data_IF_537885921447
#
_entry.id   IF_537885921447
#
_cell.length_a   1.000
_cell.length_b   1.000
_cell.length_c   1.000
_cell.angle_alpha   90.00
_cell.angle_beta   90.00
_cell.angle_gamma   90.00
#
_symmetry.space_group_name_H-M   'P 1'
#
loop_
_entity.id
_entity.type
_entity.pdbx_description
1 polymer ?
#
# COMPACT_ATOMS: atom_id res chain seq x y z
N UNK A 1 -30.70 -65.51 35.30
CA UNK A 1 -30.11 -65.50 36.72
C UNK A 1 -28.88 -65.33 36.09
N UNK A 2 -28.05 -64.31 36.45
CA UNK A 2 -26.89 -63.63 36.96
C UNK A 2 -25.69 -63.84 35.19
N UNK A 3 -26.02 -61.86 35.41
CA UNK A 3 -24.61 -61.04 35.16
C UNK A 3 -23.29 -61.61 34.67
N UNK A 4 -22.62 -60.87 33.80
CA UNK A 4 -21.56 -59.89 33.97
C UNK A 4 -20.55 -59.85 32.98
N UNK A 5 -20.57 -57.98 31.96
CA UNK A 5 -19.79 -57.67 31.95
C UNK A 5 -18.37 -57.82 31.10
N UNK A 6 -17.81 -56.83 30.48
CA UNK A 6 -16.99 -57.26 29.23
C UNK A 6 -16.85 -56.69 28.59
N UNK A 7 -16.62 -55.86 27.85
CA UNK A 7 -15.93 -54.40 27.07
C UNK A 7 -14.64 -55.30 26.29
N UNK A 8 -14.78 -54.70 24.90
CA UNK A 8 -13.34 -53.90 23.98
C UNK A 8 -14.53 -54.00 22.67
N UNK A 9 -14.73 -52.87 22.48
CA UNK A 9 -14.77 -52.30 21.11
C UNK A 9 -13.78 -51.39 20.65
N UNK A 10 -12.84 -51.40 19.82
CA UNK A 10 -11.70 -50.94 19.41
C UNK A 10 -12.35 -50.14 18.96
N UNK A 11 -12.38 -48.97 18.78
CA UNK A 11 -12.68 -47.82 17.67
C UNK A 11 -11.26 -46.71 17.41
N UNK A 12 -11.08 -47.43 16.12
CA UNK A 12 -10.26 -46.70 15.38
C UNK A 12 -10.26 -45.37 15.09
N UNK A 13 -10.03 -44.55 15.93
CA UNK A 13 -9.99 -43.21 15.65
C UNK A 13 -8.81 -42.91 14.95
N UNK A 14 -9.41 -42.49 13.77
CA UNK A 14 -8.17 -41.80 12.45
C UNK A 14 -8.06 -40.35 13.28
N UNK A 15 -6.70 -40.66 12.90
CA UNK A 15 -6.13 -39.00 13.37
C UNK A 15 -6.06 -38.39 12.17
N UNK A 16 -7.20 -37.50 12.06
CA UNK A 16 -7.49 -36.52 10.83
C UNK A 16 -6.41 -35.22 11.29
N UNK A 17 -5.27 -35.13 11.46
CA UNK A 17 -4.40 -34.06 11.19
C UNK A 17 -5.45 -32.85 10.46
N UNK A 18 -6.28 -32.16 10.65
CA UNK A 18 -6.47 -30.93 9.82
C UNK A 18 -5.30 -30.08 10.36
N UNK A 19 -4.47 -30.16 9.17
CA UNK A 19 -3.51 -29.08 8.62
C UNK A 19 -4.52 -27.79 8.32
N UNK A 20 -4.74 -27.28 9.79
CA UNK A 20 -5.41 -25.71 9.24
C UNK A 20 -4.13 -24.84 8.63
N UNK A 21 -4.66 -24.63 7.23
CA UNK A 21 -3.59 -23.52 6.70
C UNK A 21 -3.47 -22.54 7.60
N UNK A 22 -2.09 -22.61 8.23
CA UNK A 22 -1.54 -21.12 8.72
C UNK A 22 -1.36 -19.96 7.90
N UNK A 23 -2.95 -19.60 8.12
CA UNK A 23 -3.65 -18.03 6.85
C UNK A 23 -2.42 -17.26 8.02
N UNK A 24 -1.56 -16.54 7.01
CA UNK A 24 -0.89 -15.60 7.62
C UNK A 24 -0.86 -14.46 8.26
N UNK A 25 -1.27 -14.29 9.54
CA UNK A 25 -2.12 -13.58 9.98
C UNK A 25 -1.90 -12.58 9.56
N UNK A 26 -2.98 -11.32 9.51
CA UNK A 26 -3.17 -10.49 8.78
C UNK A 26 -1.73 -9.34 10.19
N UNK A 27 -1.36 -8.83 9.52
CA UNK A 27 -0.36 -7.63 10.52
C UNK A 27 -1.01 -6.53 11.11
N UNK A 28 -0.77 -6.34 12.12
CA UNK A 28 -1.83 -4.98 12.86
C UNK A 28 -1.25 -3.89 12.26
N UNK A 29 -2.32 -2.76 11.81
CA UNK A 29 -2.09 -1.83 11.76
C UNK A 29 -0.87 -0.65 12.24
N UNK A 30 0.14 -0.03 11.38
CA UNK A 30 1.06 0.61 11.87
C UNK A 30 0.43 1.50 13.20
N UNK A 31 1.01 1.58 14.82
CA UNK A 31 0.29 2.58 15.50
C UNK A 31 0.76 4.19 15.75
N UNK A 32 1.79 4.63 15.12
CA UNK A 32 2.36 5.23 14.97
C UNK A 32 3.41 5.85 14.21
N UNK A 33 3.85 6.66 13.59
CA UNK A 33 4.53 7.24 12.85
C UNK A 33 5.88 8.11 13.38
N UNK A 34 7.32 7.47 13.54
CA UNK A 34 8.27 8.63 13.63
C UNK A 34 8.65 9.34 12.28
N UNK A 35 8.91 10.43 12.77
CA UNK A 35 9.11 11.28 11.61
C UNK A 35 10.10 12.77 12.57
N UNK A 36 10.92 13.72 11.69
CA UNK A 36 11.91 14.26 12.15
C UNK A 36 12.83 14.38 13.12
N UNK A 37 13.74 12.95 12.75
CA UNK A 37 14.28 12.63 13.21
C UNK A 37 15.97 13.32 12.94
N UNK A 38 16.18 13.55 14.01
CA UNK A 38 17.97 14.45 14.36
C UNK A 38 18.44 13.20 15.53
N UNK A 39 20.21 14.06 14.81
CA UNK A 39 20.82 13.29 15.51
C UNK A 39 20.93 11.11 15.72
N UNK A 40 21.45 10.84 16.86
CA UNK A 40 21.31 8.97 16.73
C UNK A 40 20.02 8.92 17.06
N UNK A 41 18.91 7.50 16.20
CA UNK A 41 17.88 7.22 16.88
C UNK A 41 18.09 6.14 15.97
N UNK A 42 17.84 4.84 17.04
CA UNK A 42 17.38 3.57 16.71
C UNK A 42 16.01 3.31 16.36
N UNK A 43 15.36 2.29 15.69
CA UNK A 43 14.82 1.45 16.12
C UNK A 43 15.20 -0.27 16.26
N UNK A 44 13.90 -0.94 17.04
CA UNK A 44 13.81 -2.39 17.07
C UNK A 44 12.53 -3.12 17.45
N UNK A 45 12.59 -4.09 16.78
CA UNK A 45 11.53 -4.92 16.45
C UNK A 45 11.08 -6.05 17.75
N UNK A 46 12.59 -6.67 18.24
CA UNK A 46 12.69 -7.68 19.53
C UNK A 46 13.59 -6.90 20.83
N UNK A 47 13.97 -5.49 20.64
CA UNK A 47 14.65 -5.16 21.53
C UNK A 47 16.26 -5.73 21.63
N UNK A 48 16.56 -6.49 20.81
CA UNK A 48 18.23 -6.99 20.65
C UNK A 48 18.46 -6.82 19.20
N UNK A 49 18.12 -6.24 17.86
CA UNK A 49 18.96 -5.64 17.24
C UNK A 49 18.31 -4.42 16.85
N UNK A 50 19.11 -3.57 16.99
CA UNK A 50 18.89 -1.85 16.69
C UNK A 50 19.74 -1.60 15.27
N UNK A 51 18.61 -1.00 14.77
CA UNK A 51 19.21 -0.33 13.17
C UNK A 51 18.85 1.24 13.42
N UNK A 52 20.28 2.11 13.21
CA UNK A 52 19.00 3.54 12.74
C UNK A 52 18.66 4.14 11.90
N UNK A 53 17.49 4.88 12.18
CA UNK A 53 16.56 5.56 11.02
C UNK A 53 16.85 7.07 11.14
N UNK A 54 17.00 7.05 10.40
CA UNK A 54 17.33 8.20 9.39
C UNK A 54 16.08 8.97 8.46
N UNK A 55 15.31 8.52 8.62
CA UNK A 55 14.10 8.71 7.49
C UNK A 55 12.56 8.60 8.75
N UNK A 56 11.42 9.07 8.14
CA UNK A 56 10.36 8.75 8.43
C UNK A 56 10.11 7.20 8.44
N UNK A 57 9.41 6.67 9.68
CA UNK A 57 9.36 5.18 9.85
C UNK A 57 8.24 4.75 10.73
N UNK A 58 7.23 4.00 9.88
CA UNK A 58 6.06 3.08 10.80
C UNK A 58 6.31 2.56 11.84
N UNK A 59 5.95 2.26 12.71
CA UNK A 59 6.20 1.80 13.84
C UNK A 59 4.43 0.74 14.08
N UNK A 60 5.21 -0.25 14.71
CA UNK A 60 4.02 -1.30 14.97
C UNK A 60 4.16 -1.81 16.34
N UNK A 61 3.32 -2.58 16.85
CA UNK A 61 2.67 -3.08 18.06
C UNK A 61 3.97 -3.97 19.00
N UNK A 62 5.11 -3.81 19.58
CA UNK A 62 6.24 -4.10 20.31
C UNK A 62 7.39 -3.31 19.46
N UNK A 63 7.42 -2.26 18.20
CA UNK A 63 8.66 -1.61 18.55
C UNK A 63 8.98 -1.07 19.17
N UNK A 64 10.48 -0.29 19.76
CA UNK A 64 10.97 0.25 20.31
C UNK A 64 11.81 1.17 19.53
N UNK A 65 12.14 2.46 20.00
CA UNK A 65 12.52 3.22 19.58
C UNK A 65 13.86 3.87 20.63
N UNK A 66 14.89 4.25 20.42
CA UNK A 66 15.85 4.91 21.24
C UNK A 66 16.40 6.26 21.17
N UNK A 67 17.25 7.02 21.48
CA UNK A 67 17.53 8.31 21.15
C UNK A 67 18.97 8.08 21.91
N UNK A 68 19.75 8.22 21.18
CA UNK A 68 21.14 9.09 22.19
C UNK A 68 21.19 10.35 23.01
N UNK A 69 22.10 10.62 23.31
CA UNK A 69 22.58 11.96 23.89
C UNK A 69 22.30 13.37 23.01
N UNK A 70 22.44 12.81 21.72
CA UNK A 70 21.71 14.09 20.88
C UNK A 70 20.63 14.15 19.84
N UNK A 71 20.37 12.64 20.21
CA UNK A 71 18.94 12.35 19.03
C UNK A 71 17.56 12.73 19.86
N UNK A 72 16.59 12.84 18.77
CA UNK A 72 15.23 13.36 19.00
C UNK A 72 14.91 12.70 17.91
N UNK A 73 12.89 13.04 17.74
CA UNK A 73 12.42 12.39 17.07
C UNK A 73 10.40 13.15 17.52
N UNK A 74 9.68 12.85 16.51
CA UNK A 74 8.67 13.27 16.58
C UNK A 74 7.72 12.15 16.22
N UNK A 75 7.07 11.29 17.26
CA UNK A 75 5.59 10.12 17.12
C UNK A 75 4.55 10.68 16.61
N UNK A 76 3.96 10.60 15.60
CA UNK A 76 2.80 10.84 15.19
C UNK A 76 1.78 9.95 15.41
N UNK A 77 0.59 9.72 16.16
CA UNK A 77 -0.38 8.49 16.43
C UNK A 77 -1.09 8.38 15.34
N UNK A 78 -1.54 6.96 15.08
CA UNK A 78 -2.26 7.09 14.51
C UNK A 78 -3.40 6.97 14.53
N UNK A 79 -4.22 6.90 15.15
CA UNK A 79 -5.64 7.06 15.73
C UNK A 79 -6.05 8.30 16.09
N UNK A 80 -5.27 9.29 16.85
CA UNK A 80 -6.09 10.54 17.46
C UNK A 80 -5.18 11.61 16.63
N UNK A 81 -4.14 11.33 16.04
CA UNK A 81 -3.16 12.62 15.14
C UNK A 81 -2.44 13.31 15.81
N UNK A 82 -2.52 12.88 17.05
CA UNK A 82 -1.83 14.05 18.27
C UNK A 82 -0.39 13.16 17.78
N UNK A 83 0.94 14.24 18.10
CA UNK A 83 1.92 14.28 17.64
C UNK A 83 2.61 14.60 19.30
N UNK A 84 4.00 13.72 19.88
CA UNK A 84 4.71 13.52 20.89
C UNK A 84 6.43 14.03 20.50
N UNK A 85 6.75 14.62 21.15
CA UNK A 85 8.63 14.18 20.98
C UNK A 85 9.27 13.74 21.78
N UNK A 86 9.99 12.75 21.28
CA UNK A 86 10.76 11.92 22.10
C UNK A 86 12.24 12.65 22.43
N UNK A 87 12.33 12.69 23.73
CA UNK A 87 14.10 13.55 24.14
C UNK A 87 14.96 12.57 23.93
N UNK A 88 16.08 13.71 23.76
CA UNK A 88 17.42 12.26 23.78
C UNK A 88 17.52 11.59 25.49
N UNK A 89 18.20 10.81 24.95
CA UNK A 89 18.33 9.92 25.98
C UNK A 89 17.01 9.10 26.43
N UNK A 90 16.43 8.74 25.63
CA UNK A 90 15.02 8.22 26.14
C UNK A 90 15.01 6.70 25.06
N UNK A 91 13.93 5.75 25.62
CA UNK A 91 13.79 4.48 25.11
C UNK A 91 12.19 4.36 24.96
N UNK A 92 11.38 4.33 23.83
CA UNK A 92 9.55 4.50 23.82
C UNK A 92 9.71 2.89 23.32
N UNK A 93 8.65 2.33 24.00
CA UNK A 93 7.70 0.92 23.22
C UNK A 93 6.81 1.01 22.63
N UNK A 94 6.15 0.60 21.66
CA UNK A 94 4.72 0.57 21.07
C UNK A 94 4.16 -0.37 21.86
N UNK A 95 3.82 -0.88 23.18
CA UNK A 95 3.07 -1.16 23.53
C UNK A 95 1.87 -1.40 23.55
N UNK A 96 1.38 -2.47 22.69
CA UNK A 96 -0.14 -2.64 21.46
C UNK A 96 -0.06 -1.69 21.03
N UNK A 97 -1.04 -0.74 21.27
CA UNK A 97 -1.81 0.72 20.53
C UNK A 97 -1.21 1.92 20.70
N UNK A 98 -0.32 2.04 22.19
CA UNK A 98 -0.24 2.78 22.98
C UNK A 98 1.31 3.06 23.09
N UNK A 99 1.65 4.60 23.37
CA UNK A 99 3.07 4.88 23.60
C UNK A 99 3.70 4.43 25.00
N UNK A 100 4.55 3.62 25.05
CA UNK A 100 5.29 3.45 26.72
C UNK A 100 6.60 4.16 26.99
N UNK A 101 7.00 4.74 27.64
CA UNK A 101 8.04 5.86 27.84
C UNK A 101 8.67 4.02 29.15
N UNK A 102 10.18 3.66 28.24
CA UNK A 102 10.97 2.49 29.36
C UNK A 102 11.99 3.33 29.74
N UNK A 103 12.62 4.64 29.02
CA UNK A 103 13.48 5.50 30.39
C UNK A 103 13.53 6.96 29.27
N UNK A 104 13.63 7.98 29.93
CA UNK A 104 14.40 9.28 29.82
C UNK A 104 12.45 10.16 29.53
N UNK A 105 12.12 10.67 28.37
CA UNK A 105 10.74 11.44 28.19
C UNK A 105 10.34 11.92 27.01
N UNK A 106 9.06 11.78 27.23
CA UNK A 106 8.07 11.84 25.81
C UNK A 106 7.55 13.21 26.06
N UNK A 107 7.07 14.05 25.50
CA UNK A 107 5.90 15.21 25.45
C UNK A 107 4.82 15.06 25.73
N UNK A 108 3.86 16.26 26.25
CA UNK A 108 2.42 16.06 26.50
C UNK A 108 2.12 15.67 24.61
N UNK A 109 1.24 15.32 24.61
CA UNK A 109 0.51 15.23 23.31
C UNK A 109 -0.11 16.84 22.68
N UNK A 110 0.54 16.88 21.74
CA UNK A 110 0.15 17.99 21.05
C UNK A 110 -0.61 17.65 19.61
N UNK A 111 -1.19 18.81 18.96
CA UNK A 111 -1.88 18.20 17.49
C UNK A 111 -0.63 18.38 16.44
N UNK A 112 -0.90 17.11 15.47
CA UNK A 112 0.16 17.06 14.72
C UNK A 112 -0.30 17.74 13.49
N UNK A 113 0.59 18.59 13.13
CA UNK A 113 0.55 19.22 11.49
C UNK A 113 0.15 18.33 10.78
N UNK A 114 -1.05 18.82 10.24
CA UNK A 114 -1.58 17.92 8.67
C UNK A 114 -2.13 16.79 9.06
N UNK A 115 -2.55 16.25 8.38
CA UNK A 115 -3.52 14.56 8.39
C UNK A 115 -2.26 13.70 7.86
N UNK A 116 -1.09 13.48 8.15
CA UNK A 116 0.03 12.35 7.57
C UNK A 116 -0.76 10.69 7.61
N UNK A 117 -1.12 10.65 8.52
CA UNK A 117 -1.38 8.94 8.94
C UNK A 117 -2.83 8.90 9.08
N UNK A 118 -3.81 9.89 8.56
CA UNK A 118 -5.09 9.77 8.79
C UNK A 118 -5.78 8.52 7.71
N UNK A 119 -6.98 7.84 7.80
CA UNK A 119 -7.09 6.71 7.02
C UNK A 119 -6.37 5.45 6.78
N UNK A 120 -4.60 5.47 7.08
CA UNK A 120 -4.17 4.81 7.15
C UNK A 120 -3.85 3.31 7.87
N UNK A 121 -4.45 3.38 8.74
CA UNK A 121 -4.58 2.02 9.87
C UNK A 121 -5.78 1.08 8.79
N UNK A 122 -7.21 1.78 8.44
CA UNK A 122 -8.21 0.74 7.84
C UNK A 122 -7.47 0.42 6.17
N UNK A 123 -6.65 1.20 5.55
CA UNK A 123 -6.31 1.20 4.21
C UNK A 123 -5.38 0.38 4.35
N UNK A 124 -4.07 0.39 5.09
CA UNK A 124 -4.00 -1.22 5.80
C UNK A 124 -4.53 -2.44 5.58
N UNK A 125 -5.09 -2.03 7.00
CA UNK A 125 -5.90 -3.60 7.09
C UNK A 125 -6.69 -4.28 5.54
N UNK A 126 -7.12 -3.26 4.71
CA UNK A 126 -7.45 -3.99 3.59
C UNK A 126 -6.63 -4.35 2.86
N UNK A 127 -5.41 -3.55 2.68
CA UNK A 127 -4.68 -3.89 1.92
C UNK A 127 -3.87 -5.60 1.69
N UNK A 128 -3.72 -5.64 3.23
CA UNK A 128 -3.32 -6.96 3.91
C UNK A 128 -4.08 -7.80 2.61
N UNK A 129 -5.07 -8.04 2.42
CA UNK A 129 -5.80 -9.31 1.86
C UNK A 129 -6.00 -9.45 0.34
N UNK A 130 -4.94 -8.63 0.47
CA UNK A 130 -4.01 -8.63 -1.93
C UNK A 130 -3.28 -9.19 -1.68
N UNK A 131 -2.06 -9.28 -0.23
CA UNK A 131 -0.79 -9.94 -0.23
C UNK A 131 -0.65 -11.65 -0.22
N UNK A 132 -1.82 -11.98 -0.16
CA UNK A 132 -2.11 -13.81 -0.39
C UNK A 132 -1.18 -14.21 -2.38
N UNK A 133 -0.62 -14.72 -2.32
CA UNK A 133 -0.27 -15.02 -3.82
C UNK A 133 -0.83 -16.58 -3.71
N UNK A 134 -2.17 -16.41 -4.68
CA UNK A 134 -2.58 -17.55 -4.97
C UNK A 134 -1.65 -18.36 -6.22
N UNK A 135 -1.19 -19.30 -5.91
CA UNK A 135 -1.00 -20.56 -6.74
C UNK A 135 -1.70 -20.56 -7.95
N UNK A 136 -1.81 -19.57 -9.18
CA UNK A 136 -2.71 -20.07 -10.10
C UNK A 136 -1.64 -21.34 -11.05
N UNK A 137 -2.15 -22.25 -11.26
CA UNK A 137 -1.79 -23.24 -12.57
C UNK A 137 -1.93 -22.69 -13.34
N UNK A 138 -0.98 -22.43 -13.71
CA UNK A 138 -0.49 -21.89 -15.58
C UNK A 138 -1.74 -22.53 -16.42
N UNK A 139 -2.45 -22.01 -16.67
CA UNK A 139 -2.95 -22.14 -17.96
C UNK A 139 -2.85 -21.88 -18.69
N UNK A 140 -1.94 -22.53 -19.84
CA UNK A 140 -1.79 -22.26 -21.69
C UNK A 140 -3.07 -21.76 -22.14
N UNK A 141 -2.61 -20.40 -22.82
CA UNK A 141 -3.60 -19.55 -23.62
C UNK A 141 -4.76 -19.87 -23.32
N UNK A 142 -4.54 -18.55 -22.34
CA UNK A 142 -6.17 -17.90 -22.26
C UNK A 142 -6.11 -16.76 -22.75
N UNK A 143 -7.49 -16.25 -23.52
CA UNK A 143 -7.72 -15.16 -24.37
C UNK A 143 -8.03 -13.55 -23.79
N UNK A 144 -6.78 -12.65 -24.08
CA UNK A 144 -6.55 -11.34 -23.31
C UNK A 144 -7.84 -10.80 -22.01
N UNK A 145 -7.65 -10.61 -21.37
CA UNK A 145 -8.49 -10.65 -20.44
C UNK A 145 -8.24 -8.70 -19.80
N UNK A 146 -8.33 -8.04 -20.34
CA UNK A 146 -8.34 -6.63 -20.34
C UNK A 146 -9.33 -6.48 -18.83
N UNK A 147 -8.69 -5.92 -17.82
CA UNK A 147 -9.43 -5.00 -17.13
C UNK A 147 -8.78 -3.61 -16.65
N UNK A 148 -9.64 -2.71 -16.46
CA UNK A 148 -9.43 -1.02 -16.08
C UNK A 148 -9.73 -0.93 -14.79
N UNK A 149 -9.55 0.23 -13.71
CA UNK A 149 -9.52 0.68 -12.85
C UNK A 149 -10.99 1.02 -12.45
N UNK A 150 -12.03 0.96 -11.54
CA UNK A 150 -13.75 1.31 -11.80
C UNK A 150 -13.71 2.44 -11.51
N UNK A 151 -12.47 3.39 -10.71
CA UNK A 151 -13.12 4.67 -10.33
C UNK A 151 -11.67 5.19 -10.41
N UNK A 152 -10.68 6.21 -10.94
CA UNK A 152 -9.83 7.50 -10.77
C UNK A 152 -10.11 8.45 -10.68
N UNK A 153 -9.33 9.42 -9.67
CA UNK A 153 -9.09 10.73 -9.45
C UNK A 153 -7.96 10.92 -10.35
N UNK A 154 -8.20 12.21 -11.12
CA UNK A 154 -7.53 12.48 -12.52
C UNK A 154 -7.56 14.28 -12.09
N UNK A 155 -6.21 15.34 -12.50
CA UNK A 155 -6.11 16.10 -12.61
C UNK A 155 -4.92 16.86 -13.79
N UNK A 156 -5.26 18.30 -13.70
CA UNK A 156 -4.40 18.98 -14.49
C UNK A 156 -2.75 18.24 -13.91
N UNK A 157 -2.56 18.36 -12.91
CA UNK A 157 -1.57 18.05 -12.07
C UNK A 157 -1.07 16.34 -12.27
N UNK A 158 -2.02 15.70 -12.48
CA UNK A 158 -2.02 14.02 -12.28
C UNK A 158 -2.99 13.27 -13.64
N UNK A 159 -2.29 13.72 -14.75
CA UNK A 159 -3.25 13.85 -15.72
C UNK A 159 -3.55 12.24 -16.71
N UNK A 160 -2.77 11.01 -15.66
CA UNK A 160 -2.26 9.39 -16.43
C UNK A 160 -3.37 8.42 -16.25
N UNK A 161 -3.83 7.69 -16.91
CA UNK A 161 -4.35 6.86 -16.63
C UNK A 161 -3.73 5.31 -16.77
N UNK A 162 -3.92 4.33 -16.22
CA UNK A 162 -2.71 3.01 -16.52
C UNK A 162 -3.76 2.01 -16.67
N UNK A 163 -3.21 1.28 -17.23
CA UNK A 163 -3.44 0.10 -17.38
C UNK A 163 -2.99 -1.00 -17.55
N UNK A 164 -2.75 -2.51 -17.70
CA UNK A 164 -1.74 -3.85 -17.85
C UNK A 164 -1.41 -3.57 -19.49
N UNK A 165 -0.30 -3.38 -19.71
CA UNK A 165 0.12 -4.25 -20.63
C UNK A 165 0.42 -5.62 -21.31
N UNK A 166 0.53 -5.90 -22.76
CA UNK A 166 0.14 -7.13 -23.06
C UNK A 166 1.21 -6.90 -24.34
N UNK A 167 2.39 -6.55 -24.05
CA UNK A 167 3.78 -6.08 -25.06
C UNK A 167 3.80 -5.39 -26.33
N UNK A 168 4.56 -4.65 -27.00
CA UNK A 168 4.40 -3.66 -27.99
C UNK A 168 3.95 -4.27 -28.99
N UNK A 169 3.03 -5.31 -29.79
CA UNK A 169 2.54 -6.16 -30.65
C UNK A 169 1.20 -5.46 -30.78
N UNK A 170 0.65 -4.99 -29.37
CA UNK A 170 -0.69 -4.53 -28.93
C UNK A 170 -1.23 -3.10 -28.67
N UNK A 171 -1.57 -2.19 -30.11
CA UNK A 171 -2.16 -1.02 -29.43
C UNK A 171 -3.28 -1.32 -28.61
N UNK A 172 -3.79 -0.06 -28.00
CA UNK A 172 -4.66 0.29 -27.62
C UNK A 172 -5.74 1.51 -28.18
N UNK A 173 -6.84 1.44 -27.59
CA UNK A 173 -8.02 2.48 -28.13
C UNK A 173 -8.63 2.67 -26.70
N UNK A 174 -8.17 3.87 -26.22
CA UNK A 174 -9.24 4.33 -25.09
C UNK A 174 -10.23 5.48 -25.61
N UNK A 175 -11.72 5.09 -25.14
CA UNK A 175 -12.49 5.88 -25.31
C UNK A 175 -13.03 6.62 -24.12
N UNK A 176 -13.10 7.94 -24.27
CA UNK A 176 -13.65 8.41 -22.76
C UNK A 176 -14.64 9.50 -23.77
N UNK A 177 -16.13 9.54 -22.71
CA UNK A 177 -17.08 10.49 -23.23
C UNK A 177 -17.16 10.05 -24.87
N UNK A 178 -16.81 8.70 -25.07
CA UNK A 178 -17.23 8.93 -26.88
C UNK A 178 -15.94 8.97 -27.73
N UNK A 179 -14.84 9.65 -26.95
CA UNK A 179 -13.95 10.29 -27.98
C UNK A 179 -12.70 9.01 -27.58
N UNK A 180 -11.90 8.72 -29.03
CA UNK A 180 -11.21 7.53 -29.27
C UNK A 180 -9.89 8.24 -29.21
N UNK A 181 -8.87 7.25 -28.43
CA UNK A 181 -7.67 8.05 -28.77
C UNK A 181 -6.74 6.37 -28.37
N UNK A 182 -5.93 6.32 -29.77
CA UNK A 182 -4.96 5.75 -30.01
C UNK A 182 -3.87 5.87 -28.82
N UNK A 183 -3.28 4.48 -28.54
CA UNK A 183 -2.25 4.49 -27.22
C UNK A 183 -1.41 3.75 -28.29
N UNK A 184 0.11 3.21 -28.24
CA UNK A 184 0.84 2.68 -28.79
C UNK A 184 1.13 1.17 -27.43
N UNK A 185 1.09 0.20 -27.50
CA UNK A 185 2.08 -0.84 -26.41
C UNK A 185 3.29 -0.96 -25.92
N UNK A 186 3.54 -1.40 -25.21
CA UNK A 186 5.24 -1.04 -24.64
C UNK A 186 5.08 -2.39 -24.24
N UNK A 187 7.09 -2.92 -24.00
CA UNK A 187 7.14 -3.97 -23.51
C UNK A 187 7.31 -3.65 -22.16
N UNK A 188 7.31 -2.20 -21.66
CA UNK A 188 7.16 -2.53 -20.21
C UNK A 188 5.66 -3.20 -20.00
N UNK A 189 5.52 -3.31 -18.28
CA UNK A 189 4.31 -4.21 -17.36
C UNK A 189 2.88 -3.27 -17.51
N UNK A 190 3.07 -1.88 -17.50
CA UNK A 190 2.36 -0.73 -17.89
C UNK A 190 2.30 -0.22 -18.83
N UNK A 191 1.12 0.17 -19.09
CA UNK A 191 0.58 1.02 -20.50
C UNK A 191 0.10 2.44 -19.45
N UNK A 192 0.66 3.68 -19.88
CA UNK A 192 0.65 4.81 -19.96
C UNK A 192 -0.33 5.63 -20.83
N UNK A 193 -1.13 6.53 -20.21
CA UNK A 193 -2.19 7.41 -21.26
C UNK A 193 -2.62 8.45 -20.55
N UNK A 194 -1.57 9.71 -20.72
CA UNK A 194 -2.19 11.13 -20.95
C UNK A 194 -3.33 11.69 -21.01
N UNK A 195 -4.67 11.98 -19.96
CA UNK A 195 -5.92 12.18 -20.45
C UNK A 195 -5.35 13.90 -21.01
N UNK A 196 -6.09 13.59 -21.81
CA UNK A 196 -6.51 15.41 -22.53
C UNK A 196 -7.33 16.26 -21.51
N UNK A 197 -7.21 17.14 -21.38
CA UNK A 197 -7.89 18.41 -20.48
C UNK A 197 -9.24 17.91 -20.34
N UNK A 198 -10.28 17.31 -18.83
CA UNK A 198 -11.70 17.46 -19.35
C UNK A 198 -12.58 18.53 -18.08
N UNK A 199 -13.37 18.28 -18.20
CA UNK A 199 -14.17 19.05 -17.32
C UNK A 199 -13.81 18.73 -16.11
N UNK A 200 -14.38 19.97 -15.13
CA UNK A 200 -14.29 18.94 -13.90
C UNK A 200 -15.84 18.39 -13.48
N UNK A 201 -15.63 17.24 -12.94
CA UNK A 201 -16.33 16.04 -12.74
C UNK A 201 -16.34 14.77 -12.88
N UNK A 202 -17.41 14.43 -13.40
CA UNK A 202 -17.19 12.78 -13.92
C UNK A 202 -17.22 12.93 -15.01
N UNK A 203 -16.72 11.69 -15.92
CA UNK A 203 -16.31 10.86 -16.79
C UNK A 203 -16.41 9.33 -16.86
N UNK A 204 -16.59 8.87 -18.19
CA UNK A 204 -16.43 7.70 -18.01
C UNK A 204 -15.37 7.30 -19.66
N UNK A 205 -14.62 5.99 -18.91
CA UNK A 205 -13.60 5.27 -20.68
C UNK A 205 -13.72 3.90 -20.30
N UNK A 206 -13.88 3.50 -21.69
CA UNK A 206 -13.21 2.14 -21.84
C UNK A 206 -11.62 1.73 -22.50
N UNK A 207 -11.55 0.86 -22.37
CA UNK A 207 -10.23 0.41 -23.41
C UNK A 207 -10.32 -0.97 -24.12
N UNK A 208 -10.21 -0.76 -25.30
CA UNK A 208 -9.91 -1.74 -26.17
C UNK A 208 -8.59 -2.16 -26.51
N UNK A 209 -8.18 -3.43 -26.73
CA UNK A 209 -6.93 -4.19 -27.02
C UNK A 209 -6.70 -4.21 -28.28
N UNK A 210 -5.79 -3.89 -29.51
CA UNK A 210 -5.56 -3.64 -31.29
C UNK A 210 -4.43 -5.22 -31.12
N UNK A 211 -4.84 -5.88 -32.26
CA UNK A 211 -3.81 -6.61 -32.68
C UNK A 211 -4.16 -5.97 -34.66
N UNK A 212 -2.91 -4.62 -34.97
CA UNK A 212 -2.98 -3.95 -35.57
C UNK A 212 -4.25 -3.35 -36.05
N UNK A 213 -5.09 -3.24 -37.01
CA UNK A 213 -6.30 -2.92 -37.63
C UNK A 213 -7.67 -3.91 -36.46
N UNK A 214 -7.55 -5.07 -35.81
CA UNK A 214 -8.36 -5.51 -35.26
C UNK A 214 -8.46 -5.59 -33.81
N UNK A 215 -10.01 -5.18 -33.42
CA UNK A 215 -9.88 -5.40 -32.02
C UNK A 215 -9.89 -6.63 -31.50
N UNK A 216 -9.08 -7.35 -30.31
CA UNK A 216 -8.80 -8.13 -29.54
C UNK A 216 -9.20 -8.84 -28.73
N UNK A 217 -9.29 -7.58 -27.57
CA UNK A 217 -10.32 -7.71 -26.55
C UNK A 217 -11.00 -6.16 -26.22
N UNK A 218 -11.18 -6.13 -25.31
CA UNK A 218 -12.60 -5.32 -24.71
C UNK A 218 -12.50 -5.47 -22.65
N UNK A 219 -12.22 -4.48 -22.52
CA UNK A 219 -12.19 -4.10 -20.88
C UNK A 219 -13.46 -4.80 -20.28
N UNK A 220 -13.24 -5.24 -19.15
CA UNK A 220 -14.48 -6.32 -19.08
C UNK A 220 -15.77 -5.27 -18.59
N UNK A 221 -15.42 -4.03 -17.99
CA UNK A 221 -16.36 -2.87 -17.65
C UNK A 221 -15.60 -1.56 -18.18
N UNK A 222 -16.47 -0.93 -17.74
CA UNK A 222 -16.11 0.41 -17.98
C UNK A 222 -15.91 0.65 -16.63
N UNK A 223 -14.96 2.17 -16.82
CA UNK A 223 -14.10 2.46 -15.65
C UNK A 223 -14.79 4.04 -15.77
N UNK A 224 -14.50 4.82 -14.44
CA UNK A 224 -15.04 5.98 -14.30
C UNK A 224 -13.78 6.99 -14.18
N UNK A 225 -13.82 8.32 -14.44
CA UNK A 225 -12.71 9.24 -13.97
C UNK A 225 -13.57 10.33 -13.25
N UNK A 226 -12.90 10.58 -12.38
CA UNK A 226 -13.08 12.48 -11.52
C UNK A 226 -12.04 12.80 -11.61
N UNK A 227 -12.30 13.96 -12.96
CA UNK A 227 -11.59 14.85 -13.37
C UNK A 227 -11.51 16.16 -11.87
N UNK A 228 -10.41 16.65 -11.63
CA UNK A 228 -10.45 17.29 -10.36
C UNK A 228 -10.49 18.73 -10.86
N UNK A 229 -11.21 19.70 -10.61
CA UNK A 229 -11.45 21.10 -11.00
C UNK A 229 -10.13 21.86 -10.58
N UNK A 230 -9.74 23.21 -10.91
CA UNK A 230 -8.46 24.20 -10.62
C UNK A 230 -8.25 23.94 -9.18
N UNK A 231 -9.50 24.35 -8.35
CA UNK A 231 -9.37 24.62 -6.98
C UNK A 231 -9.19 23.18 -6.45
N UNK A 232 -9.29 22.18 -6.78
CA UNK A 232 -9.71 20.81 -5.86
C UNK A 232 -7.81 20.07 -6.42
N UNK A 233 -7.20 20.32 -7.29
CA UNK A 233 -6.15 20.22 -7.70
C UNK A 233 -5.29 21.21 -6.52
N UNK A 234 -5.53 22.46 -6.77
CA UNK A 234 -4.38 23.13 -6.06
C UNK A 234 -4.96 23.01 -4.60
N UNK A 235 -5.97 22.64 -4.36
CA UNK A 235 -6.04 22.01 -2.58
C UNK A 235 -5.19 20.65 -2.09
N UNK A 236 -4.92 19.91 -3.20
CA UNK A 236 -4.56 18.50 -3.50
C UNK A 236 -2.65 18.97 -3.32
N UNK A 237 -2.56 19.95 -4.05
CA UNK A 237 -1.03 20.56 -4.59
C UNK A 237 -0.28 21.15 -3.02
N UNK A 238 -1.35 21.85 -2.29
CA UNK A 238 -1.16 22.70 -1.05
C UNK A 238 -0.97 21.50 0.15
N UNK A 239 -1.47 20.58 -0.18
CA UNK A 239 -1.61 19.91 1.09
C UNK A 239 -0.24 18.51 0.72
N UNK A 240 -0.28 18.63 -0.49
CA UNK A 240 1.12 17.50 -0.65
C UNK A 240 2.88 18.71 -0.56
N UNK A 241 2.56 19.95 -0.71
CA UNK A 241 3.32 21.07 -0.16
C UNK A 241 3.62 20.97 1.23
N UNK A 242 2.61 20.41 2.30
CA UNK A 242 2.21 20.81 3.69
C UNK A 242 3.60 19.76 4.40
N UNK A 243 2.85 18.50 3.29
CA UNK A 243 4.13 16.81 3.92
C UNK A 243 5.67 17.69 3.28
N UNK A 244 5.32 17.77 2.41
CA UNK A 244 7.07 17.90 2.07
C UNK A 244 7.78 19.42 2.87
N UNK A 245 7.33 20.37 3.16
CA UNK A 245 7.48 21.14 4.28
C UNK A 245 8.23 20.66 5.46
N UNK A 246 7.53 19.55 5.97
CA UNK A 246 7.72 18.98 7.41
C UNK A 246 9.17 18.02 6.90
N UNK A 247 8.90 16.81 5.69
CA UNK A 247 9.82 16.39 5.24
C UNK A 247 9.92 15.87 3.54
N UNK A 248 10.87 16.42 2.64
CA UNK A 248 10.90 17.17 1.97
C UNK A 248 10.89 15.68 0.96
N UNK A 249 11.89 14.47 1.45
CA UNK A 249 12.13 13.14 1.29
C UNK A 249 10.36 12.07 1.65
N UNK A 250 9.71 12.63 2.28
CA UNK A 250 8.57 11.94 2.37
C UNK A 250 7.31 11.25 1.40
N UNK A 251 7.94 10.91 0.42
CA UNK A 251 7.14 10.19 -0.37
C UNK A 251 6.43 9.11 -0.55
N UNK A 252 6.41 8.36 0.92
CA UNK A 252 5.41 7.64 1.44
C UNK A 252 3.82 7.97 1.70
N UNK A 253 4.25 9.01 2.87
CA UNK A 253 3.11 10.17 3.06
C UNK A 253 2.15 10.75 2.02
N UNK A 254 3.23 11.07 0.86
CA UNK A 254 2.34 11.59 -0.47
C UNK A 254 1.73 10.74 -0.87
N UNK A 255 2.40 9.88 -0.85
CA UNK A 255 1.38 8.72 -1.97
C UNK A 255 0.28 8.11 -1.11
N UNK A 256 0.30 8.22 0.43
CA UNK A 256 -0.95 7.96 1.11
C UNK A 256 -1.85 8.93 0.82
N UNK A 257 -1.67 10.07 0.82
CA UNK A 257 -2.61 11.05 0.66
C UNK A 257 -2.91 11.48 -0.86
N UNK A 258 -2.34 10.56 -2.02
CA UNK A 258 -3.02 10.41 -3.20
C UNK A 258 -4.03 9.60 -3.03
N UNK A 259 -3.23 8.17 -2.95
CA UNK A 259 -4.54 7.16 -2.51
C UNK A 259 -5.61 7.75 -2.09
N UNK A 260 -5.98 8.14 -0.75
CA UNK A 260 -7.00 8.40 0.12
C UNK A 260 -7.84 9.42 -1.00
N UNK A 261 -7.23 10.25 -1.77
CA UNK A 261 -7.71 10.41 -2.89
C UNK A 261 -8.20 10.48 -3.97
N UNK A 262 -8.06 9.59 -4.05
CA UNK A 262 -8.36 8.36 -5.24
C UNK A 262 -6.90 8.25 -6.35
N UNK A 263 -6.31 9.08 -6.06
CA UNK A 263 -5.30 9.54 -7.21
C UNK A 263 -3.86 8.93 -7.89
N UNK A 264 -4.75 7.46 -7.53
CA UNK A 264 -3.98 6.01 -7.60
C UNK A 264 -2.85 5.71 -7.93
N UNK A 265 -2.68 6.25 -9.59
CA UNK A 265 -1.80 6.36 -10.59
C UNK A 265 -0.05 7.29 -9.57
N UNK A 266 -0.74 8.13 -9.21
CA UNK A 266 0.27 9.38 -8.64
C UNK A 266 0.47 8.68 -6.97
N UNK A 267 -0.26 7.96 -6.51
CA UNK A 267 -0.21 7.16 -5.34
C UNK A 267 0.81 6.35 -5.27
N UNK A 268 0.79 5.22 -6.71
CA UNK A 268 1.77 4.31 -7.16
C UNK A 268 2.91 4.53 -7.71
N UNK A 269 3.07 5.89 -8.40
CA UNK A 269 4.20 6.24 -8.41
C UNK A 269 5.19 6.42 -7.16
N UNK A 270 4.15 7.74 -6.28
CA UNK A 270 5.25 7.41 -5.00
C UNK A 270 5.61 6.23 -4.20
N UNK A 271 4.57 5.77 -4.10
CA UNK A 271 4.54 4.16 -3.40
C UNK A 271 6.06 3.38 -4.27
N UNK A 272 6.32 3.29 -5.73
CA UNK A 272 7.41 2.53 -6.70
C UNK A 272 8.57 3.45 -6.08
N UNK A 273 8.57 4.25 -5.89
CA UNK A 273 9.99 5.39 -5.76
C UNK A 273 10.72 5.24 -4.43
N UNK A 274 9.08 5.07 -3.19
CA UNK A 274 9.36 5.05 -1.68
C UNK A 274 10.16 3.30 -2.07
N UNK A 275 9.53 2.24 -2.43
CA UNK A 275 10.04 1.21 -1.89
C UNK A 275 11.76 0.68 -2.95
N UNK A 276 11.52 1.66 -3.75
CA UNK A 276 13.33 1.33 -4.26
C UNK A 276 14.41 1.71 -3.43
N UNK A 277 14.29 2.69 -2.85
CA UNK A 277 14.63 3.61 -2.07
C UNK A 277 14.85 2.71 -0.68
N UNK A 278 13.94 1.98 -0.26
CA UNK A 278 13.68 1.00 1.43
C UNK A 278 12.98 -0.35 1.17
N UNK A 279 13.93 -0.55 0.04
CA UNK A 279 13.59 -1.91 -0.10
C UNK A 279 13.08 -2.82 0.92
N UNK A 280 13.85 -2.47 2.09
CA UNK A 280 13.56 -3.29 3.37
C UNK A 280 12.43 -2.72 4.08
N UNK A 281 11.66 -2.28 4.46
CA UNK A 281 10.29 -1.89 4.43
C UNK A 281 9.64 -2.64 4.24
N UNK A 282 8.86 -3.91 4.45
CA UNK A 282 8.72 -4.87 3.95
C UNK A 282 7.30 -5.00 4.26
N UNK A 283 6.74 -4.00 6.03
CA UNK A 283 5.58 -3.95 6.73
C UNK A 283 4.60 -3.29 5.55
N UNK A 284 5.11 -1.93 5.04
CA UNK A 284 4.60 -1.17 4.35
C UNK A 284 3.97 -1.47 3.09
N UNK A 285 4.80 -2.35 2.25
CA UNK A 285 4.45 -3.08 1.08
C UNK A 285 3.32 -3.23 0.78
N UNK A 286 2.04 -3.89 1.46
CA UNK A 286 1.10 -4.25 0.77
C UNK A 286 0.50 -2.86 0.55
N UNK A 287 0.63 -1.44 0.82
CA UNK A 287 -0.02 -0.61 0.10
C UNK A 287 0.51 -0.65 -1.41
N UNK A 288 1.37 -0.62 -1.38
CA UNK A 288 1.53 -0.61 -3.16
C UNK A 288 0.69 -2.02 -3.99
N UNK A 289 0.98 -2.98 -3.34
CA UNK A 289 0.31 -4.23 -3.61
C UNK A 289 -1.30 -3.56 -3.87
N UNK A 290 -2.13 -3.28 -2.93
CA UNK A 290 -2.79 -2.28 -3.20
C UNK A 290 -3.30 -1.46 -4.02
N UNK A 291 -2.24 -0.62 -4.79
CA UNK A 291 -2.47 0.20 -5.82
C UNK A 291 -2.53 -0.33 -7.20
N UNK A 292 -1.91 -1.38 -7.07
CA UNK A 292 -1.56 -2.62 -8.01
C UNK A 292 -2.82 -3.10 -8.50
N UNK A 293 -3.05 -3.69 -7.30
CA UNK A 293 -4.72 -4.51 -7.60
C UNK A 293 -5.89 -3.68 -7.97
N UNK A 294 -5.68 -2.31 -7.48
CA UNK A 294 -7.31 -0.94 -7.88
C UNK A 294 -7.26 -1.20 -9.26
N UNK A 295 -5.55 -1.12 -9.84
CA UNK A 295 -5.39 -0.01 -11.46
C UNK A 295 -5.17 -1.47 -11.98
N UNK A 296 -5.49 -2.97 -11.30
CA UNK A 296 -5.85 -4.16 -12.52
C UNK A 296 -5.08 -4.57 -12.92
N UNK A 297 -3.37 -4.14 -12.44
CA UNK A 297 -2.00 -4.56 -12.74
C UNK A 297 -2.18 -5.98 -12.31
N UNK A 298 -2.49 -7.08 -12.68
CA UNK A 298 -2.36 -8.47 -12.16
C UNK A 298 -1.02 -8.83 -11.95
N UNK A 299 -0.27 -8.73 -12.97
CA UNK A 299 1.48 -9.46 -13.08
C UNK A 299 2.16 -8.39 -12.05
N UNK A 300 2.33 -6.96 -11.99
CA UNK A 300 2.59 -6.20 -10.61
C UNK A 300 2.35 -6.45 -9.94
N UNK A 301 0.68 -6.60 -9.13
CA UNK A 301 0.81 -7.25 -7.99
C UNK A 301 0.96 -8.52 -7.42
N UNK A 302 1.69 -9.56 -8.62
CA UNK A 302 1.95 -11.16 -7.93
C UNK A 302 3.15 -10.73 -7.86
N UNK A 303 4.44 -10.25 -8.72
CA UNK A 303 5.51 -9.73 -8.34
C UNK A 303 6.01 -9.47 -6.83
N UNK A 304 4.78 -8.14 -6.71
CA UNK A 304 5.26 -7.54 -5.57
C UNK A 304 4.39 -8.31 -3.86
N UNK A 305 3.64 -8.88 -4.63
CA UNK A 305 2.76 -9.75 -3.63
C UNK A 305 4.21 -10.95 -3.21
N UNK A 306 4.65 -11.70 -3.98
CA UNK A 306 5.86 -12.64 -4.08
C UNK A 306 7.20 -11.94 -3.18
N UNK A 307 7.31 -10.61 -3.54
CA UNK A 307 8.55 -10.22 -2.62
C UNK A 307 8.21 -9.90 -1.51
N UNK A 308 6.95 -9.31 -1.51
CA UNK A 308 6.29 -9.26 -0.06
C UNK A 308 6.26 -10.67 1.49
N UNK A 309 5.79 -11.65 0.43
CA UNK A 309 6.27 -13.30 1.02
C UNK A 309 7.49 -13.52 1.56
N UNK A 310 8.14 -13.33 0.69
CA UNK A 310 9.50 -14.01 0.51
C UNK A 310 10.31 -13.72 1.54
N UNK A 311 10.10 -11.85 1.63
CA UNK A 311 10.42 -11.22 2.89
C UNK A 311 10.27 -11.53 4.35
N UNK A 312 9.19 -11.75 4.36
CA UNK A 312 8.47 -12.66 5.58
C UNK A 312 8.85 -13.46 5.81
N UNK A 313 9.31 -14.17 5.17
CA UNK A 313 9.79 -15.73 5.50
C UNK A 313 11.37 -16.01 5.81
N UNK A 314 11.79 -14.85 5.41
CA UNK A 314 13.50 -14.72 5.56
C UNK A 314 13.65 -13.90 7.01
N UNK A 315 12.69 -13.88 7.82
CA UNK A 315 12.69 -13.27 9.30
C UNK A 315 12.36 -14.16 10.45
#
# INVERSE_FOLDING_TARGET
MKTKLFAAFFFAVGLLLIQTPTGALAADPPVSLLMQVSGTVEHSRDGATWKPVNRNKYLFAGDMIRTGSDGSGKLVDQASNMAQTIASGSQIEVAGTTLKVVSGKLSAPEAASGDLVAGLGNRFAEAQRYTTVRRSVQKESAAIKLRVVQQITLSASYPELAWQSFGKQHSFVVTIDGTAHTVAGTDEDLVRFKVPELGAGKHTFTVAVMNGATKVADADKEGGIIWLSAAEDKALADSIAKIRAINAKDDFSVANLLDEKGVTVGAMDMYRKYFDENKDDNEMRPLLIRAYNELKLVELKQKEALVYNDKLNAN
#
